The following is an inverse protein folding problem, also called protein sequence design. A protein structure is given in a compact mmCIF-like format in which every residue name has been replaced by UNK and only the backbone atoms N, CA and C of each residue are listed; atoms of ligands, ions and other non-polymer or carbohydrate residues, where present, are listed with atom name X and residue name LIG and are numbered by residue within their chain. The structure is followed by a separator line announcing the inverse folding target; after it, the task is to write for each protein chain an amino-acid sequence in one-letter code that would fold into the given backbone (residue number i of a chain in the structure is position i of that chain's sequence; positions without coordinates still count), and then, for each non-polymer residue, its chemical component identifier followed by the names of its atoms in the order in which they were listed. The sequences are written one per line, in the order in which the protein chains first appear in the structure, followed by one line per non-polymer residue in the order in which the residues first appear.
data_IF_813852184403
#
_entry.id   IF_813852184403
#
_cell.length_a   1.000
_cell.length_b   1.000
_cell.length_c   1.000
_cell.angle_alpha   90.00
_cell.angle_beta   90.00
_cell.angle_gamma   90.00
#
_symmetry.space_group_name_H-M   'P 1'
#
loop_
_entity.id
_entity.type
_entity.pdbx_description
1 polymer ?
#
# COMPACT_ATOMS: atom_id res chain seq x y z
N UNK A 1 -52.00 -77.48 5.36
CA UNK A 1 -52.04 -75.89 4.97
C UNK A 1 -50.87 -75.15 4.76
N UNK A 2 -50.01 -75.05 3.74
CA UNK A 2 -48.35 -74.51 3.46
C UNK A 2 -48.63 -73.35 3.07
N UNK A 3 -48.23 -72.38 3.63
CA UNK A 3 -48.41 -70.58 3.43
C UNK A 3 -47.07 -70.38 2.48
N UNK A 4 -46.96 -70.44 1.26
CA UNK A 4 -45.55 -69.60 0.98
C UNK A 4 -45.59 -68.18 1.07
N UNK A 5 -44.64 -67.84 1.44
CA UNK A 5 -43.59 -66.80 1.65
C UNK A 5 -43.00 -66.38 0.82
N UNK A 6 -43.70 -65.78 0.34
CA UNK A 6 -42.41 -64.90 -1.38
C UNK A 6 -41.77 -63.40 -0.62
N UNK A 7 -40.48 -63.63 -1.10
CA UNK A 7 -39.52 -63.32 -0.56
C UNK A 7 -39.78 -62.16 -1.94
N UNK A 8 -39.53 -60.83 -1.49
CA UNK A 8 -39.23 -60.50 -2.78
C UNK A 8 -37.88 -59.33 -2.73
N UNK A 9 -36.86 -59.88 -3.35
CA UNK A 9 -35.56 -59.36 -3.34
C UNK A 9 -35.55 -58.30 -4.08
N UNK A 10 -35.57 -57.12 -3.83
CA UNK A 10 -35.17 -55.78 -4.44
C UNK A 10 -34.32 -54.88 -4.47
N UNK A 11 -33.45 -55.65 -5.86
CA UNK A 11 -32.49 -54.81 -5.93
C UNK A 11 -31.79 -53.62 -6.17
N UNK A 12 -32.08 -53.15 -5.15
CA UNK A 12 -31.30 -51.34 -4.97
C UNK A 12 -29.95 -51.10 -6.28
N UNK A 13 -30.18 -51.39 -7.38
CA UNK A 13 -28.93 -50.25 -8.24
C UNK A 13 -28.62 -49.10 -7.49
N UNK A 14 -27.99 -49.06 -6.91
CA UNK A 14 -26.99 -47.69 -6.99
C UNK A 14 -26.54 -47.43 -8.02
N UNK A 15 -26.88 -46.76 -8.77
CA UNK A 15 -26.35 -46.02 -9.99
C UNK A 15 -24.88 -45.02 -8.94
N UNK A 16 -23.95 -45.25 -8.76
CA UNK A 16 -22.75 -44.51 -8.50
C UNK A 16 -22.58 -43.40 -9.91
N UNK A 17 -23.22 -42.52 -9.76
CA UNK A 17 -22.74 -41.48 -10.91
C UNK A 17 -21.88 -41.03 -10.89
N UNK A 18 -20.33 -41.61 -11.32
CA UNK A 18 -19.08 -41.56 -11.26
C UNK A 18 -19.26 -40.14 -11.72
N UNK A 19 -18.80 -38.80 -11.12
CA UNK A 19 -18.96 -37.95 -12.19
C UNK A 19 -17.75 -37.58 -12.51
N UNK A 20 -18.23 -37.43 -14.22
CA UNK A 20 -16.53 -37.28 -15.27
C UNK A 20 -15.84 -36.57 -14.62
N UNK A 21 -14.78 -36.24 -14.67
CA UNK A 21 -13.29 -35.37 -14.24
C UNK A 21 -14.44 -34.12 -15.25
N UNK A 22 -14.64 -33.31 -15.32
CA UNK A 22 -14.94 -32.03 -16.15
C UNK A 22 -13.84 -32.35 -16.98
N UNK A 23 -13.95 -32.01 -18.30
CA UNK A 23 -12.30 -31.99 -18.94
C UNK A 23 -12.57 -30.28 -19.06
N UNK A 24 -11.37 -30.19 -18.47
CA UNK A 24 -10.75 -29.12 -17.99
C UNK A 24 -11.40 -27.75 -19.22
N UNK A 25 -11.47 -26.67 -19.15
CA UNK A 25 -12.10 -25.98 -20.26
C UNK A 25 -11.08 -25.00 -20.93
N UNK A 26 -10.91 -24.91 -22.25
CA UNK A 26 -9.94 -24.40 -22.38
C UNK A 26 -9.13 -23.28 -22.10
N UNK A 27 -9.95 -22.46 -21.34
CA UNK A 27 -9.71 -21.51 -19.97
C UNK A 27 -8.30 -22.02 -18.94
N UNK A 28 -8.95 -23.43 -18.35
CA UNK A 28 -8.05 -24.10 -17.69
C UNK A 28 -6.49 -23.96 -18.17
N UNK A 29 -6.72 -24.45 -19.45
CA UNK A 29 -4.97 -25.31 -19.87
C UNK A 29 -4.79 -23.43 -20.29
N UNK A 30 -5.21 -22.77 -20.61
CA UNK A 30 -4.53 -21.04 -21.00
C UNK A 30 -4.11 -20.63 -19.84
N UNK A 31 -4.53 -20.88 -18.45
CA UNK A 31 -4.10 -20.20 -17.48
C UNK A 31 -2.51 -21.11 -17.00
N UNK A 32 -3.11 -22.60 -17.63
CA UNK A 32 -1.80 -23.13 -17.11
C UNK A 32 -0.09 -22.55 -17.90
N UNK A 33 -0.68 -22.61 -19.47
CA UNK A 33 0.39 -21.90 -19.97
C UNK A 33 0.80 -20.59 -19.65
N UNK A 34 -0.22 -19.97 -19.18
CA UNK A 34 0.34 -18.34 -18.45
C UNK A 34 1.62 -18.56 -17.45
N UNK A 35 0.57 -19.51 -16.31
CA UNK A 35 1.53 -19.53 -15.16
C UNK A 35 3.27 -20.19 -15.78
N UNK A 36 2.98 -20.87 -16.60
CA UNK A 36 4.25 -21.21 -17.73
C UNK A 36 4.81 -19.91 -18.39
N UNK A 37 4.46 -18.82 -18.41
CA UNK A 37 5.31 -18.05 -19.30
C UNK A 37 5.01 -17.61 -20.97
N UNK A 38 4.15 -18.68 -20.94
CA UNK A 38 3.62 -18.59 -22.53
C UNK A 38 2.60 -18.14 -22.87
N UNK A 39 2.46 -16.77 -22.64
CA UNK A 39 1.40 -15.66 -22.98
C UNK A 39 0.66 -15.67 -24.26
N UNK A 40 1.18 -15.79 -25.73
CA UNK A 40 0.73 -16.38 -26.41
C UNK A 40 0.52 -17.56 -27.15
N UNK A 41 0.61 -18.72 -26.11
CA UNK A 41 -0.06 -19.79 -26.10
C UNK A 41 -1.22 -19.77 -25.45
N UNK A 42 -1.55 -18.65 -24.36
CA UNK A 42 -2.43 -18.40 -23.22
C UNK A 42 -3.49 -18.01 -24.04
N UNK A 43 -3.15 -16.81 -25.04
CA UNK A 43 -4.00 -16.18 -25.59
C UNK A 43 -4.88 -16.82 -26.33
N UNK A 44 -4.06 -17.69 -27.18
CA UNK A 44 -4.55 -18.69 -28.64
C UNK A 44 -5.67 -19.99 -27.89
N UNK A 45 -5.09 -20.34 -26.88
CA UNK A 45 -5.80 -21.37 -26.30
C UNK A 45 -7.42 -20.92 -25.60
N UNK A 46 -7.47 -19.48 -24.88
CA UNK A 46 -8.33 -19.06 -24.26
C UNK A 46 -9.30 -18.47 -25.65
N UNK A 47 -8.96 -18.22 -26.86
CA UNK A 47 -9.70 -17.59 -27.43
C UNK A 47 -10.85 -18.84 -28.32
N UNK A 48 -10.45 -19.81 -27.80
CA UNK A 48 -11.55 -21.06 -28.11
C UNK A 48 -13.03 -21.37 -26.90
N UNK A 49 -12.38 -20.63 -26.22
CA UNK A 49 -13.42 -20.28 -24.75
C UNK A 49 -14.01 -19.12 -24.84
N UNK A 50 -13.97 -18.29 -25.68
CA UNK A 50 -14.48 -17.24 -25.90
C UNK A 50 -14.29 -16.02 -25.79
N UNK A 51 -14.79 -14.63 -25.85
CA UNK A 51 -13.85 -13.03 -25.37
C UNK A 51 -13.70 -12.91 -24.13
N UNK A 52 -14.57 -13.70 -23.34
CA UNK A 52 -13.79 -13.39 -21.52
C UNK A 52 -13.06 -14.25 -21.23
N UNK A 53 -12.80 -15.40 -21.64
CA UNK A 53 -11.65 -16.41 -21.33
C UNK A 53 -10.37 -15.40 -21.98
N UNK A 54 -10.68 -14.79 -23.31
CA UNK A 54 -9.65 -14.27 -23.53
C UNK A 54 -9.35 -13.30 -23.38
N UNK A 55 -9.92 -12.42 -22.36
CA UNK A 55 -9.94 -10.90 -21.49
C UNK A 55 -9.25 -11.50 -20.40
N UNK A 56 -9.82 -12.04 -19.24
CA UNK A 56 -8.80 -12.97 -18.66
C UNK A 56 -7.48 -13.24 -18.74
N UNK A 57 -7.04 -13.59 -19.60
CA UNK A 57 -5.65 -14.27 -20.34
C UNK A 57 -4.70 -12.51 -20.02
N UNK A 58 -5.69 -11.57 -21.27
CA UNK A 58 -5.17 -10.49 -21.68
C UNK A 58 -5.27 -9.46 -20.06
N UNK A 59 -5.92 -10.20 -19.31
CA UNK A 59 -5.70 -9.05 -17.78
C UNK A 59 -5.00 -9.13 -16.82
N UNK A 60 -4.62 -10.84 -17.24
CA UNK A 60 -3.40 -11.20 -16.31
C UNK A 60 -1.84 -10.55 -16.96
N UNK A 61 -1.96 -10.75 -18.56
CA UNK A 61 -1.05 -10.23 -18.88
C UNK A 61 -0.49 -8.92 -19.24
N UNK A 62 -1.52 -8.00 -19.02
CA UNK A 62 -1.52 -6.31 -18.51
C UNK A 62 -1.19 -6.30 -17.35
N UNK A 63 -1.71 -7.44 -16.56
CA UNK A 63 -1.30 -7.03 -14.93
C UNK A 63 0.55 -7.57 -14.50
N UNK A 64 1.05 -8.04 -15.66
CA UNK A 64 2.14 -8.28 -15.42
C UNK A 64 3.50 -7.43 -16.47
N UNK A 65 2.56 -5.81 -16.61
CA UNK A 65 3.27 -5.16 -17.17
C UNK A 65 3.87 -5.52 -18.64
N UNK A 66 2.72 -6.66 -19.01
CA UNK A 66 3.45 -7.09 -20.59
C UNK A 66 2.31 -6.63 -22.17
N UNK A 67 1.85 -5.23 -22.00
CA UNK A 67 1.74 -4.67 -22.83
C UNK A 67 2.02 -3.43 -23.82
N UNK A 68 1.59 -3.22 -24.92
CA UNK A 68 1.49 -1.73 -25.07
C UNK A 68 0.98 -0.80 -25.07
N UNK A 69 0.70 0.33 -24.75
CA UNK A 69 0.05 1.52 -24.78
C UNK A 69 -1.37 1.42 -25.48
N UNK A 70 -1.45 1.19 -26.83
CA UNK A 70 -2.66 0.96 -27.14
C UNK A 70 -3.39 -0.36 -26.50
N UNK A 71 -2.95 -1.56 -26.48
CA UNK A 71 -3.56 -2.80 -25.66
C UNK A 71 -4.34 -2.12 -24.39
N UNK A 72 -3.25 -1.18 -23.43
CA UNK A 72 -3.63 -0.87 -22.19
C UNK A 72 -4.83 -0.24 -22.32
N UNK A 73 -4.84 1.06 -23.39
CA UNK A 73 -6.15 1.98 -23.42
C UNK A 73 -7.43 1.13 -23.79
N UNK A 74 -7.41 0.25 -25.24
CA UNK A 74 -8.24 -0.79 -25.45
C UNK A 74 -8.63 -1.42 -24.29
N UNK A 75 -8.14 -2.18 -23.21
CA UNK A 75 -8.86 -2.84 -22.13
C UNK A 75 -9.25 -1.93 -21.49
N UNK A 76 -8.67 -1.08 -20.63
CA UNK A 76 -9.16 -0.41 -19.43
C UNK A 76 -10.50 0.59 -20.52
N UNK A 77 -10.82 0.64 -21.40
CA UNK A 77 -12.21 1.57 -22.30
C UNK A 77 -13.09 -0.05 -22.26
N UNK A 78 -12.58 -0.88 -22.74
CA UNK A 78 -13.44 -2.13 -23.09
C UNK A 78 -14.51 -3.46 -21.57
N UNK A 79 -13.24 -2.32 -20.77
CA UNK A 79 -13.23 -3.53 -19.35
C UNK A 79 -13.09 -2.25 -18.21
N UNK A 80 -13.92 -1.72 -18.28
CA UNK A 80 -13.36 -0.22 -17.04
C UNK A 80 -14.34 -0.80 -15.30
N UNK A 81 -14.72 -2.01 -15.67
CA UNK A 81 -15.51 -2.34 -14.54
C UNK A 81 -15.25 -3.23 -14.02
N UNK A 82 -13.90 -4.21 -14.54
CA UNK A 82 -12.98 -5.64 -13.95
C UNK A 82 -11.92 -4.76 -12.58
N UNK A 83 -12.19 -6.21 -12.18
CA UNK A 83 -11.32 -5.49 -10.42
C UNK A 83 -9.97 -5.13 -10.72
N UNK A 84 -9.87 -4.21 -9.82
CA UNK A 84 -8.12 -3.63 -9.88
C UNK A 84 -7.62 -3.03 -11.26
N UNK A 85 -8.87 -2.51 -11.47
CA UNK A 85 -7.88 -1.39 -12.87
C UNK A 85 -7.31 -0.16 -12.42
N UNK A 86 -7.41 0.08 -11.06
CA UNK A 86 -6.04 1.15 -10.42
C UNK A 86 -4.89 0.31 -10.67
N UNK A 87 -4.73 -1.27 -10.59
CA UNK A 87 -3.29 -1.33 -10.83
C UNK A 87 -3.36 -1.83 -11.95
N UNK A 88 -4.14 -1.95 -12.85
CA UNK A 88 -4.04 -2.07 -14.26
C UNK A 88 -3.60 -0.66 -14.95
N UNK A 89 -4.27 0.50 -14.32
CA UNK A 89 -3.26 1.45 -14.60
C UNK A 89 -1.90 1.90 -14.46
N UNK A 90 -1.43 1.52 -13.32
CA UNK A 90 -0.34 1.81 -13.07
C UNK A 90 0.78 0.79 -13.64
N UNK A 91 0.09 -0.22 -14.01
CA UNK A 91 0.83 -1.30 -14.79
C UNK A 91 0.97 -0.31 -16.24
N UNK A 92 0.52 0.27 -16.88
CA UNK A 92 0.37 0.65 -17.91
C UNK A 92 1.23 1.91 -18.46
N UNK A 93 1.73 2.74 -16.58
CA UNK A 93 2.45 3.95 -17.42
C UNK A 93 3.44 4.22 -18.09
N UNK A 94 4.16 3.14 -17.96
CA UNK A 94 5.31 2.82 -18.39
C UNK A 94 5.58 2.71 -19.57
N UNK A 95 4.78 1.52 -20.60
CA UNK A 95 3.89 1.70 -22.14
C UNK A 95 3.31 3.15 -22.80
N UNK A 96 2.76 3.91 -21.76
CA UNK A 96 2.53 4.84 -21.81
C UNK A 96 3.59 5.95 -22.37
N UNK A 97 4.33 6.36 -21.27
CA UNK A 97 5.97 7.05 -21.21
C UNK A 97 6.82 6.64 -22.51
N UNK A 98 6.81 5.37 -23.14
CA UNK A 98 7.85 4.99 -24.19
C UNK A 98 6.67 5.40 -25.41
N UNK A 99 5.76 5.42 -25.32
CA UNK A 99 4.64 5.89 -26.91
C UNK A 99 4.25 7.82 -26.88
N UNK A 100 4.93 8.51 -25.69
CA UNK A 100 5.99 9.29 -26.15
C UNK A 100 4.66 10.57 -25.31
N UNK A 101 4.83 11.93 -25.92
CA UNK A 101 4.36 12.94 -24.97
C UNK A 101 2.69 12.68 -25.16
N UNK A 102 2.33 12.70 -26.08
CA UNK A 102 0.96 12.60 -26.77
C UNK A 102 -0.16 11.60 -26.19
N UNK A 103 0.29 9.85 -26.21
CA UNK A 103 0.05 9.18 -25.26
C UNK A 103 0.25 9.45 -23.78
N UNK A 104 1.23 9.86 -22.73
CA UNK A 104 0.88 10.52 -21.57
C UNK A 104 -0.21 11.55 -21.36
N UNK A 105 -0.30 12.48 -22.15
CA UNK A 105 -1.36 12.98 -22.09
C UNK A 105 -2.40 12.37 -21.89
N UNK A 106 -2.89 11.44 -23.00
CA UNK A 106 -4.04 10.84 -23.09
C UNK A 106 -4.00 9.77 -21.91
N UNK A 107 -3.66 9.56 -21.64
CA UNK A 107 -3.13 8.49 -20.21
C UNK A 107 -3.75 9.12 -18.73
N UNK A 108 -2.72 10.26 -18.74
CA UNK A 108 -3.48 10.54 -17.92
C UNK A 108 -4.37 11.83 -17.32
N UNK A 109 -4.90 11.98 -18.21
CA UNK A 109 -6.11 12.76 -18.57
C UNK A 109 -7.34 12.87 -17.67
N UNK A 110 -7.25 11.36 -17.14
CA UNK A 110 -8.88 10.81 -16.40
C UNK A 110 -8.51 10.45 -15.16
N UNK A 111 -6.92 9.98 -14.65
CA UNK A 111 -6.62 9.34 -13.58
C UNK A 111 -5.16 9.89 -13.21
N UNK A 112 -4.86 10.88 -12.68
CA UNK A 112 -3.22 11.11 -12.65
C UNK A 112 -1.92 10.05 -12.56
N UNK A 113 -0.98 10.01 -12.73
CA UNK A 113 -0.14 9.39 -12.61
C UNK A 113 0.23 8.53 -11.02
N UNK A 114 0.44 7.13 -11.18
CA UNK A 114 0.43 6.47 -9.61
C UNK A 114 2.09 6.34 -9.41
N UNK A 115 2.95 6.51 -10.27
CA UNK A 115 4.61 6.00 -10.30
C UNK A 115 5.41 7.11 -10.28
N UNK A 116 6.51 7.60 -9.53
CA UNK A 116 7.35 8.45 -9.91
C UNK A 116 7.96 8.58 -11.30
N UNK A 117 7.97 7.97 -12.30
CA UNK A 117 8.34 8.04 -13.52
C UNK A 117 7.15 8.70 -14.27
N UNK A 118 5.86 8.54 -13.80
CA UNK A 118 4.25 8.34 -14.44
C UNK A 118 4.44 10.38 -14.27
N UNK A 119 4.60 10.56 -13.02
CA UNK A 119 4.71 11.92 -12.59
C UNK A 119 5.73 12.70 -13.52
N UNK A 120 6.84 12.67 -13.12
CA UNK A 120 7.68 13.41 -14.20
C UNK A 120 7.54 13.40 -15.71
N UNK A 121 7.19 12.30 -16.37
CA UNK A 121 6.62 12.24 -17.87
C UNK A 121 5.49 13.27 -17.84
N UNK A 122 4.39 12.60 -17.05
CA UNK A 122 2.88 13.91 -17.10
C UNK A 122 3.36 15.60 -16.93
N UNK A 123 4.48 15.88 -15.64
CA UNK A 123 4.97 17.42 -15.28
C UNK A 123 5.55 17.59 -16.38
N UNK A 124 5.95 16.87 -17.23
CA UNK A 124 7.05 17.88 -18.75
C UNK A 124 5.76 18.11 -19.38
N UNK A 125 4.82 16.81 -19.96
CA UNK A 125 3.64 17.46 -20.39
C UNK A 125 3.04 18.39 -20.04
N UNK A 126 2.80 18.42 -19.17
CA UNK A 126 1.99 19.71 -18.49
C UNK A 126 2.59 20.88 -18.64
N UNK A 127 4.18 20.90 -18.62
CA UNK A 127 4.84 22.32 -18.78
C UNK A 127 4.84 22.36 -20.08
N UNK A 128 5.02 21.98 -21.05
CA UNK A 128 5.02 21.54 -22.37
C UNK A 128 3.80 22.65 -22.55
N UNK A 129 2.28 22.41 -22.50
CA UNK A 129 1.12 23.09 -22.24
C UNK A 129 0.96 24.31 -21.62
N UNK A 130 2.12 24.79 -20.84
CA UNK A 130 2.11 25.81 -20.13
C UNK A 130 1.85 25.96 -18.79
N UNK A 131 1.25 24.82 -18.24
CA UNK A 131 0.55 24.28 -16.72
C UNK A 131 1.89 23.89 -15.74
N UNK A 132 2.31 24.90 -15.57
CA UNK A 132 4.18 25.00 -14.61
C UNK A 132 3.54 24.80 -13.38
N UNK A 133 2.55 25.31 -13.13
CA UNK A 133 2.27 25.36 -11.44
C UNK A 133 1.50 24.17 -11.06
N UNK A 134 0.86 23.72 -11.69
CA UNK A 134 0.22 22.47 -11.80
C UNK A 134 1.59 21.13 -11.95
N UNK A 135 2.44 21.28 -12.81
CA UNK A 135 3.27 20.27 -12.82
C UNK A 135 4.06 20.50 -11.94
N UNK A 136 4.61 21.65 -11.57
CA UNK A 136 5.64 21.47 -9.77
C UNK A 136 4.77 21.15 -9.03
N UNK A 137 3.78 21.20 -8.55
CA UNK A 137 2.69 20.83 -7.66
C UNK A 137 3.03 19.35 -7.58
N UNK A 138 2.31 18.58 -8.49
CA UNK A 138 2.24 16.98 -8.38
C UNK A 138 3.96 16.59 -8.24
N UNK A 139 4.83 17.12 -8.80
CA UNK A 139 6.46 16.36 -8.66
C UNK A 139 6.80 17.01 -7.10
N UNK A 140 6.23 18.19 -6.45
CA UNK A 140 6.61 18.08 -5.16
C UNK A 140 5.63 17.08 -4.66
N UNK A 141 4.37 16.65 -4.89
CA UNK A 141 3.25 15.87 -3.77
C UNK A 141 3.90 14.46 -4.10
N UNK A 142 4.21 14.08 -5.16
CA UNK A 142 5.09 12.74 -5.83
C UNK A 142 6.04 12.28 -4.82
N UNK A 143 7.09 13.67 -4.37
CA UNK A 143 8.28 14.00 -3.84
C UNK A 143 8.17 13.34 -2.35
N UNK A 144 7.41 14.12 -1.56
CA UNK A 144 6.38 13.74 -0.69
C UNK A 144 5.83 12.68 -0.19
N UNK A 145 5.44 12.49 -0.97
CA UNK A 145 4.13 11.38 -0.61
C UNK A 145 4.38 9.74 -1.37
N UNK A 146 5.29 9.38 -2.32
CA UNK A 146 5.57 8.19 -2.81
C UNK A 146 7.08 7.62 -2.79
N UNK A 147 6.97 6.23 -2.38
CA UNK A 147 8.31 5.75 -2.24
C UNK A 147 9.58 5.73 -3.80
N UNK A 148 10.14 5.50 -3.71
CA UNK A 148 11.01 5.79 -4.93
C UNK A 148 12.40 5.03 -4.98
N UNK A 149 12.65 4.29 -5.73
CA UNK A 149 14.07 3.36 -5.60
C UNK A 149 15.26 4.49 -5.89
N UNK A 150 16.79 4.18 -6.29
CA UNK A 150 17.74 5.28 -6.41
C UNK A 150 17.83 5.96 -7.11
N UNK A 151 17.36 5.30 -8.51
CA UNK A 151 17.31 5.69 -10.00
C UNK A 151 16.09 6.66 -9.81
N UNK A 152 14.78 6.40 -9.56
CA UNK A 152 13.91 7.80 -9.23
C UNK A 152 13.72 8.66 -8.82
N UNK A 153 14.72 8.43 -7.22
CA UNK A 153 15.17 9.20 -6.41
C UNK A 153 16.06 10.75 -7.17
N UNK A 154 17.35 9.75 -7.70
CA UNK A 154 18.37 10.72 -8.45
C UNK A 154 17.56 11.75 -9.67
N UNK A 155 16.66 10.60 -10.37
CA UNK A 155 15.88 11.33 -11.43
C UNK A 155 15.35 12.80 -10.90
N UNK A 156 14.62 13.00 -10.21
CA UNK A 156 13.56 14.08 -9.16
C UNK A 156 14.50 14.91 -9.07
N UNK A 157 15.74 14.48 -7.95
CA UNK A 157 16.60 15.50 -8.04
C UNK A 157 18.02 15.93 -9.47
N UNK A 158 18.24 15.59 -10.17
CA UNK A 158 18.66 15.85 -11.27
C UNK A 158 17.60 17.13 -12.28
N UNK A 159 16.55 16.40 -11.84
CA UNK A 159 15.63 17.57 -12.75
C UNK A 159 14.80 18.81 -12.03
N UNK A 160 14.48 18.68 -11.13
CA UNK A 160 13.75 19.72 -9.84
C UNK A 160 14.88 19.86 -8.56
N UNK A 161 15.84 19.46 -8.42
CA UNK A 161 16.44 19.73 -7.03
C UNK A 161 15.97 21.54 -6.61
N UNK A 162 15.58 22.46 -7.31
CA UNK A 162 16.04 23.65 -6.65
C UNK A 162 14.30 23.68 -6.38
N UNK A 163 13.13 23.21 -7.09
CA UNK A 163 12.17 22.49 -6.02
C UNK A 163 11.72 22.08 -5.30
N UNK A 164 12.70 20.83 -4.83
CA UNK A 164 12.54 19.82 -3.84
C UNK A 164 13.29 20.30 -2.31
N UNK A 165 14.18 21.18 -2.73
CA UNK A 165 15.12 21.71 -1.83
C UNK A 165 14.46 22.06 -0.48
N UNK A 166 13.24 22.21 -0.31
CA UNK A 166 12.47 22.70 0.91
C UNK A 166 11.78 21.35 1.52
N UNK A 167 11.38 20.61 0.36
CA UNK A 167 10.25 19.43 1.07
C UNK A 167 11.16 18.38 1.48
N UNK A 168 13.07 18.24 1.11
CA UNK A 168 13.39 16.96 1.98
C UNK A 168 12.89 16.28 3.46
N UNK A 169 13.24 17.36 4.30
CA UNK A 169 12.26 16.98 5.56
C UNK A 169 11.15 16.13 5.44
N UNK A 170 10.15 16.82 4.95
CA UNK A 170 8.96 16.24 4.56
C UNK A 170 8.76 14.49 4.12
N UNK A 171 10.11 14.69 3.06
CA UNK A 171 10.09 13.41 2.65
C UNK A 171 10.29 12.50 3.42
N UNK A 172 11.87 12.89 4.67
CA UNK A 172 12.00 11.88 4.80
C UNK A 172 11.18 11.55 6.40
N UNK A 173 10.09 12.27 6.12
CA UNK A 173 8.95 12.06 7.72
C UNK A 173 8.73 11.24 7.03
N UNK A 174 8.00 11.25 5.67
CA UNK A 174 7.05 10.66 5.60
C UNK A 174 7.44 8.87 5.17
N UNK A 175 8.99 8.73 4.71
CA UNK A 175 9.38 7.43 4.21
C UNK A 175 9.47 6.49 5.43
N UNK A 176 10.03 7.48 6.73
CA UNK A 176 9.96 6.40 8.07
C UNK A 176 8.80 6.76 8.26
N UNK A 177 7.45 7.01 7.92
CA UNK A 177 6.20 6.39 8.45
C UNK A 177 5.81 5.50 7.59
N UNK A 178 6.36 5.37 6.44
CA UNK A 178 5.79 3.87 5.47
C UNK A 178 7.12 2.93 6.57
N UNK A 179 8.05 3.29 6.92
CA UNK A 179 8.81 1.89 6.79
C UNK A 179 9.66 2.26 5.96
N UNK A 180 9.82 2.94 4.97
CA UNK A 180 11.56 2.86 4.18
C UNK A 180 12.75 3.36 4.57
N UNK A 181 13.51 2.42 5.44
CA UNK A 181 13.94 2.76 6.09
C UNK A 181 15.76 3.08 5.21
N UNK A 182 15.77 2.53 4.56
CA UNK A 182 16.63 2.52 3.20
C UNK A 182 17.09 4.06 2.65
N UNK A 183 15.81 4.28 2.27
CA UNK A 183 15.06 5.19 1.20
C UNK A 183 15.54 6.70 2.44
N UNK A 184 14.58 6.35 3.61
CA UNK A 184 14.75 7.74 4.22
C UNK A 184 15.98 7.67 4.74
N UNK A 185 17.21 7.05 4.51
CA UNK A 185 18.40 6.98 5.46
C UNK A 185 19.51 7.69 4.68
N UNK A 186 18.96 7.44 2.60
CA UNK A 186 19.65 8.19 1.67
C UNK A 186 19.23 9.79 1.35
N UNK A 187 17.98 10.20 1.93
CA UNK A 187 17.73 11.53 2.36
C UNK A 187 18.67 12.25 3.42
N UNK A 188 19.64 11.53 4.60
CA UNK A 188 20.40 12.08 4.96
C UNK A 188 21.44 13.60 4.66
N UNK A 189 21.63 13.31 3.59
CA UNK A 189 22.82 14.15 3.27
C UNK A 189 22.14 15.68 2.49
N UNK A 190 20.79 15.91 2.61
CA UNK A 190 19.97 16.76 1.95
C UNK A 190 19.61 17.22 3.35
N UNK A 191 19.05 16.86 4.38
CA UNK A 191 18.93 17.40 5.52
C UNK A 191 19.44 18.36 6.02
N UNK A 192 19.09 19.25 7.09
CA UNK A 192 19.71 20.17 7.79
C UNK A 192 19.98 19.15 9.11
N UNK A 193 21.29 19.60 10.08
CA UNK A 193 21.59 18.88 11.36
C UNK A 193 20.77 18.50 12.28
N UNK A 194 19.53 19.36 12.68
CA UNK A 194 18.61 18.86 13.44
C UNK A 194 17.58 17.50 12.77
N UNK A 195 17.15 17.76 11.78
CA UNK A 195 16.39 16.76 10.57
C UNK A 195 17.21 15.57 10.43
N UNK A 196 18.63 15.86 10.16
CA UNK A 196 19.38 14.82 10.23
C UNK A 196 19.37 13.65 11.73
N UNK A 197 19.57 14.96 12.92
CA UNK A 197 19.68 14.28 14.13
C UNK A 197 18.16 13.61 14.49
N UNK A 198 16.77 14.12 14.04
CA UNK A 198 15.72 13.12 14.24
C UNK A 198 15.62 12.24 13.09
N UNK A 199 16.29 11.78 11.89
CA UNK A 199 16.11 10.90 10.92
C UNK A 199 17.16 9.83 11.75
N UNK A 200 18.03 10.11 12.52
CA UNK A 200 19.32 9.32 12.80
C UNK A 200 18.53 8.43 14.29
N UNK A 201 17.73 9.12 15.16
CA UNK A 201 17.19 8.83 16.11
C UNK A 201 16.04 8.27 16.18
N UNK A 202 15.37 8.28 14.90
CA UNK A 202 13.71 7.53 14.39
C UNK A 202 14.46 6.34 13.85
N UNK A 203 15.36 5.89 13.17
CA UNK A 203 16.22 4.76 12.53
C UNK A 203 16.41 4.18 13.51
N UNK A 204 17.56 4.55 14.90
CA UNK A 204 17.72 3.41 15.82
C UNK A 204 16.80 3.15 16.51
N UNK A 205 15.85 4.01 16.59
CA UNK A 205 14.43 3.10 17.59
C UNK A 205 13.70 2.18 16.57
N UNK A 206 13.64 2.14 15.33
CA UNK A 206 13.05 1.27 14.59
C UNK A 206 14.40 -0.01 14.19
N UNK A 207 15.47 0.14 14.16
CA UNK A 207 16.10 -0.91 14.33
C UNK A 207 16.59 -1.28 15.57
N UNK A 208 16.30 -0.75 16.83
CA UNK A 208 16.45 -1.24 18.42
C UNK A 208 17.70 -1.12 18.63
N UNK A 209 18.77 0.14 17.89
CA UNK A 209 20.02 0.23 18.19
C UNK A 209 20.82 -0.04 19.86
N UNK A 210 21.99 -0.06 20.41
CA UNK A 210 22.34 -0.17 21.88
C UNK A 210 22.39 1.84 21.84
N UNK A 211 22.74 2.50 21.08
CA UNK A 211 22.58 3.95 20.98
C UNK A 211 21.39 4.99 21.38
N UNK A 212 20.18 3.96 20.94
CA UNK A 212 18.73 5.20 21.10
C UNK A 212 18.81 6.25 22.33
N UNK A 213 19.39 6.28 23.52
CA UNK A 213 19.37 7.08 24.29
C UNK A 213 20.08 8.36 23.67
N UNK A 214 21.34 8.06 23.33
CA UNK A 214 22.71 8.92 22.82
C UNK A 214 21.72 9.56 21.43
N UNK A 215 20.91 8.80 20.51
CA UNK A 215 20.10 9.41 19.48
C UNK A 215 19.06 10.20 19.79
N UNK A 216 18.74 10.05 20.75
CA UNK A 216 17.33 10.91 21.17
C UNK A 216 17.88 11.93 21.88
N UNK A 217 19.08 12.08 22.59
CA UNK A 217 19.23 13.43 23.29
C UNK A 217 19.34 13.99 22.57
N UNK A 218 20.67 13.74 21.05
CA UNK A 218 21.23 14.82 19.94
C UNK A 218 19.85 15.37 19.32
N UNK A 219 18.69 14.72 19.52
CA UNK A 219 17.60 16.05 18.60
C UNK A 219 17.39 17.66 19.13
N UNK A 220 17.37 18.40 18.41
CA UNK A 220 17.45 19.48 18.69
C UNK A 220 15.61 19.70 19.71
N UNK A 221 16.04 20.82 20.70
CA UNK A 221 14.81 20.83 21.89
C UNK A 221 13.61 20.92 21.04
N UNK A 222 13.33 21.89 19.70
CA UNK A 222 12.46 22.49 18.74
C UNK A 222 11.89 20.92 18.08
N UNK A 223 12.64 20.13 18.04
CA UNK A 223 12.37 18.40 17.39
C UNK A 223 12.11 17.45 18.27
N UNK A 224 12.12 17.73 19.69
CA UNK A 224 11.88 16.68 20.40
C UNK A 224 10.70 16.30 20.41
N UNK A 225 9.58 16.94 20.55
CA UNK A 225 8.39 16.37 20.22
C UNK A 225 7.36 16.34 18.60
N UNK A 226 8.49 16.05 18.12
CA UNK A 226 7.94 15.79 16.73
C UNK A 226 7.14 14.55 16.76
N UNK A 227 6.09 14.21 16.41
CA UNK A 227 5.12 13.53 16.40
C UNK A 227 5.54 11.78 15.54
N UNK A 228 6.20 11.86 14.47
CA UNK A 228 6.98 10.73 14.28
C UNK A 228 8.15 10.04 15.35
N UNK A 229 8.66 10.96 15.74
CA UNK A 229 9.71 10.80 17.23
C UNK A 229 9.09 10.10 17.82
N UNK A 230 7.82 10.59 18.67
CA UNK A 230 6.73 10.36 19.52
C UNK A 230 6.19 8.61 19.62
N UNK A 231 6.28 8.17 18.03
CA UNK A 231 5.59 7.46 17.67
C UNK A 231 6.55 6.17 17.71
N UNK A 232 7.46 6.31 17.08
CA UNK A 232 9.21 5.71 16.84
C UNK A 232 9.34 5.49 18.90
N UNK A 233 9.09 5.94 19.23
CA UNK A 233 9.64 5.80 21.08
C UNK A 233 8.09 4.62 21.65
N UNK A 234 7.40 5.15 21.21
CA UNK A 234 6.28 4.60 21.54
C UNK A 234 6.34 2.83 21.39
N UNK A 235 6.37 2.75 19.95
CA UNK A 235 6.70 1.71 19.74
C UNK A 235 8.09 0.58 20.03
N UNK A 236 9.47 1.19 20.14
CA UNK A 236 10.10 0.66 20.84
C UNK A 236 10.11 0.34 22.13
N UNK A 237 9.04 1.10 22.69
CA UNK A 237 8.60 0.97 24.13
C UNK A 237 7.84 -0.34 24.53
N UNK A 238 6.81 -0.43 23.35
CA UNK A 238 5.80 -1.81 23.01
C UNK A 238 7.07 -2.95 23.35
N UNK A 239 7.66 -3.01 21.72
CA UNK A 239 8.58 -3.73 21.39
C UNK A 239 9.80 -4.19 22.73
N UNK A 240 9.98 -3.70 23.58
CA UNK A 240 10.70 -4.16 24.75
C UNK A 240 10.26 -4.08 25.82
N UNK A 241 8.76 -4.60 26.07
CA UNK A 241 7.73 -5.13 26.66
C UNK A 241 7.73 -3.83 27.66
N UNK A 242 7.96 -2.53 27.97
CA UNK A 242 7.32 -1.28 28.62
C UNK A 242 6.36 -1.04 27.86
N UNK A 243 5.19 -1.32 28.63
CA UNK A 243 3.94 -1.55 28.48
C UNK A 243 3.32 -0.59 29.28
N UNK A 244 3.74 -0.02 30.15
CA UNK A 244 3.48 1.07 31.23
C UNK A 244 4.05 2.38 30.64
N UNK A 245 5.06 2.21 30.29
CA UNK A 245 5.78 4.26 29.87
C UNK A 245 4.78 3.88 28.03
N UNK A 246 4.55 3.03 27.28
CA UNK A 246 4.19 3.24 26.29
C UNK A 246 2.59 3.70 26.73
N UNK A 247 1.47 3.19 27.31
CA UNK A 247 0.52 3.52 27.69
C UNK A 247 0.15 5.26 28.48
N UNK A 248 1.58 5.46 29.17
CA UNK A 248 1.82 6.86 29.64
C UNK A 248 2.10 7.88 28.26
N UNK A 249 2.95 7.50 27.49
CA UNK A 249 3.38 8.51 26.53
C UNK A 249 2.36 8.35 25.10
N UNK A 250 1.13 7.17 25.08
CA UNK A 250 0.31 7.50 24.23
C UNK A 250 -1.16 8.11 24.89
N UNK A 251 -1.24 8.44 26.20
CA UNK A 251 -2.56 9.13 26.53
C UNK A 251 -1.44 10.80 27.28
N UNK A 252 -0.52 10.86 26.81
CA UNK A 252 0.17 12.06 26.53
C UNK A 252 0.03 12.68 25.83
N UNK A 253 0.06 12.38 24.30
CA UNK A 253 0.27 12.76 22.95
C UNK A 253 -1.58 12.40 22.66
N UNK A 254 -2.24 11.99 22.75
CA UNK A 254 -3.82 12.01 23.10
C UNK A 254 -4.24 12.89 23.08
N UNK A 255 -3.87 14.55 22.82
CA UNK A 255 -4.57 15.70 23.19
C UNK A 255 -4.77 16.28 21.59
N UNK A 256 -4.79 15.77 20.83
CA UNK A 256 -5.14 16.18 19.17
C UNK A 256 -4.43 14.65 18.13
N UNK A 257 -5.40 15.02 17.34
CA UNK A 257 -4.26 14.27 15.74
C UNK A 257 -3.03 14.79 15.23
N UNK A 258 -3.21 16.07 15.23
CA UNK A 258 -1.69 16.53 15.42
C UNK A 258 -0.51 16.06 16.15
N UNK A 259 -1.07 15.90 17.45
CA UNK A 259 0.10 15.57 18.21
C UNK A 259 0.36 14.07 18.20
N UNK A 260 -0.38 13.19 17.45
CA UNK A 260 -0.33 11.61 17.17
C UNK A 260 0.40 11.62 15.55
N UNK A 261 0.31 12.54 15.10
CA UNK A 261 0.80 12.87 13.44
C UNK A 261 0.09 12.02 12.66
N UNK A 262 0.10 10.92 12.50
CA UNK A 262 -0.77 10.03 12.02
C UNK A 262 -1.57 9.01 12.99
N UNK A 263 -2.59 9.15 13.58
CA UNK A 263 -4.22 8.36 14.38
C UNK A 263 -4.26 7.12 14.29
N UNK A 264 -4.23 6.69 12.54
CA UNK A 264 -4.64 5.04 12.46
C UNK A 264 -2.90 4.70 12.94
N UNK A 265 -1.59 5.11 12.64
CA UNK A 265 -0.56 4.56 12.42
C UNK A 265 -0.67 3.42 14.31
N UNK A 266 -1.51 4.31 15.30
CA UNK A 266 -1.46 4.24 16.49
C UNK A 266 -2.80 3.21 16.96
N UNK A 267 -3.64 3.11 16.07
CA UNK A 267 -4.90 2.32 16.35
C UNK A 267 -4.87 0.89 17.04
N UNK A 268 -4.19 0.05 16.40
CA UNK A 268 -4.12 -1.55 16.47
C UNK A 268 -3.34 -1.44 17.78
N UNK A 269 -2.19 -0.82 18.12
CA UNK A 269 -1.90 -1.22 19.60
C UNK A 269 -2.74 -0.51 20.88
N UNK A 270 -2.83 1.00 20.04
CA UNK A 270 -4.34 1.51 21.28
C UNK A 270 -5.43 0.31 21.59
N UNK A 271 -5.88 -0.12 20.38
CA UNK A 271 -6.86 -1.11 21.08
C UNK A 271 -6.77 -2.64 21.78
N UNK A 272 -5.29 -2.75 21.49
CA UNK A 272 -4.66 -3.74 22.22
C UNK A 272 -4.60 -3.43 23.79
N UNK A 273 -3.79 -2.44 23.44
CA UNK A 273 -3.65 -1.70 25.13
C UNK A 273 -5.34 -1.27 26.11
N UNK A 274 -6.04 -0.93 25.32
CA UNK A 274 -7.10 -0.91 25.76
C UNK A 274 -7.80 -2.06 26.31
N UNK A 275 -8.31 -2.91 25.47
CA UNK A 275 -8.29 -4.27 25.91
C UNK A 275 -7.89 -5.05 26.99
N UNK A 276 -6.44 -4.73 27.09
CA UNK A 276 -5.73 -5.56 28.14
C UNK A 276 -6.08 -4.67 29.62
N UNK A 277 -6.29 -3.08 29.79
CA UNK A 277 -7.20 -2.70 30.82
C UNK A 277 -8.16 -2.82 31.00
N UNK A 278 -9.41 -3.36 30.11
CA UNK A 278 -10.28 -4.29 30.50
C UNK A 278 -9.79 -5.41 30.82
N UNK A 279 -9.10 -6.33 30.66
CA UNK A 279 -9.00 -7.60 31.73
C UNK A 279 -8.34 -7.47 32.77
N UNK A 280 -7.52 -6.37 32.77
CA UNK A 280 -7.00 -6.37 34.23
C UNK A 280 -7.43 -5.89 35.39
N UNK A 281 -9.22 -5.16 35.01
CA UNK A 281 -10.01 -4.46 35.65
C UNK A 281 -10.19 -2.96 35.86
N UNK A 282 -9.28 -2.31 34.79
CA UNK A 282 -9.37 -0.51 34.83
C UNK A 282 -10.46 -0.67 33.65
N UNK A 283 -11.88 -0.32 33.89
CA UNK A 283 -12.47 0.31 32.38
C UNK A 283 -12.31 1.80 32.69
N UNK A 284 -11.71 2.10 33.50
CA UNK A 284 -11.53 3.59 33.42
C UNK A 284 -10.50 4.11 32.14
N UNK A 285 -9.05 3.45 32.84
CA UNK A 285 -8.29 3.47 31.87
C UNK A 285 -8.25 2.95 30.54
N UNK A 286 -9.05 1.61 30.20
CA UNK A 286 -9.35 1.37 29.06
C UNK A 286 -10.30 2.28 28.21
N UNK A 287 -11.17 3.20 28.78
CA UNK A 287 -11.82 4.06 27.85
C UNK A 287 -10.81 5.52 27.65
N UNK A 288 -9.99 5.62 28.72
CA UNK A 288 -8.79 7.17 28.63
C UNK A 288 -7.93 6.67 26.93
N UNK A 289 -7.67 5.74 26.96
CA UNK A 289 -6.53 4.99 25.87
C UNK A 289 -7.74 4.48 24.86
N UNK A 290 -8.84 4.25 24.80
CA UNK A 290 -10.27 3.83 23.32
C UNK A 290 -10.34 5.49 22.52
N UNK A 291 -10.88 6.20 23.62
CA UNK A 291 -11.45 7.35 23.36
C UNK A 291 -10.86 8.31 22.47
N UNK A 292 -9.52 8.56 22.81
CA UNK A 292 -8.91 9.84 22.40
C UNK A 292 -7.68 9.34 20.75
N UNK A 293 -8.44 8.62 20.33
CA UNK A 293 -7.77 8.26 19.10
C UNK A 293 -7.76 8.84 17.63
N UNK A 294 -8.78 10.23 17.52
CA UNK A 294 -8.56 10.88 16.25
C UNK A 294 -9.10 10.28 15.05
N UNK A 295 -9.25 9.37 15.00
CA UNK A 295 -9.63 8.22 14.18
C UNK A 295 -11.17 9.14 13.31
N UNK A 296 -11.50 9.05 12.25
CA UNK A 296 -12.59 9.52 11.75
C UNK A 296 -13.67 8.52 10.97
N UNK A 297 -13.25 7.45 10.49
CA UNK A 297 -13.82 5.98 10.00
C UNK A 297 -13.01 4.98 9.83
N UNK A 298 -13.54 3.81 9.08
CA UNK A 298 -12.65 2.42 9.38
C UNK A 298 -12.83 1.30 10.13
N UNK A 299 -12.46 0.44 9.97
CA UNK A 299 -12.55 -0.73 11.15
C UNK A 299 -12.05 -0.55 12.56
N UNK A 300 -11.20 -0.23 12.27
CA UNK A 300 -10.58 0.77 13.60
C UNK A 300 -10.97 1.92 14.29
N UNK A 301 -11.77 2.42 13.61
CA UNK A 301 -12.41 3.96 14.26
C UNK A 301 -13.84 3.10 15.08
N UNK A 302 -14.40 2.20 14.27
CA UNK A 302 -15.82 1.05 15.03
C UNK A 302 -14.96 0.43 15.67
N UNK A 303 -14.16 -0.42 15.97
CA UNK A 303 -13.23 -1.15 17.32
C UNK A 303 -13.48 -0.21 18.48
N UNK A 304 -12.58 0.65 18.20
CA UNK A 304 -12.26 1.92 18.97
C UNK A 304 -13.03 3.05 19.77
N UNK A 305 -14.06 3.11 19.29
CA UNK A 305 -15.47 3.41 19.39
C UNK A 305 -16.22 2.45 20.24
N UNK A 306 -16.45 1.35 20.20
CA UNK A 306 -17.44 0.06 20.54
C UNK A 306 -16.22 -0.52 22.02
N UNK A 307 -14.89 -0.12 22.36
CA UNK A 307 -14.15 0.04 23.36
C UNK A 307 -14.45 1.13 24.16
N UNK A 308 -14.63 2.22 23.68
CA UNK A 308 -15.01 3.42 24.83
C UNK A 308 -16.71 3.22 25.01
#
# INVERSE_FOLDING_TARGET
MITRLAALLLCLFATTATAQPERPRPLGWAMDAMRAGNWDTAQRIAARDGLVASDVIEWHRLRAGRGSYTEYMDFLNRRYDWPGMDYLRRQGEEAAIEAGPAAVRAYFAETGPQTPRGVLAYAEAQTEQGQTGEAQASVVLAWTSLPMDTDEQALFLSRHSALLKPHHAARADTMLWLGELNEAQSLRPLLDAGHQALLDARIALAKRSDDVDARIAAVPAALQSDPGLQYARFVWRIRKGRSADAKALMLERSISAASLGRPDAWSNQRRALARDEMRDGDPKRAYQLASRHFLTSGSDYADLEWIA
#
